data_IF_065384042093
#
_entry.id   IF_065384042093
#
_cell.length_a   1.000
_cell.length_b   1.000
_cell.length_c   1.000
_cell.angle_alpha   90.00
_cell.angle_beta   90.00
_cell.angle_gamma   90.00
#
_symmetry.space_group_name_H-M   'P 1'
#
loop_
_entity.id
_entity.type
_entity.pdbx_description
1 polymer ?
#
# COMPACT_ATOMS: atom_id res chain seq x y z
N UNK A 1 2.20 -7.73 -6.85
CA UNK A 1 3.18 -7.31 -5.36
C UNK A 1 3.92 -5.87 -6.34
N UNK A 2 3.61 -4.53 -5.87
CA UNK A 2 3.93 -3.56 -6.54
C UNK A 2 5.44 -2.52 -6.90
N UNK A 3 5.78 -2.20 -7.17
CA UNK A 3 7.01 -1.54 -7.37
C UNK A 3 7.20 -1.06 -6.65
N UNK A 4 7.09 0.29 -5.46
CA UNK A 4 7.09 0.67 -4.16
C UNK A 4 7.50 -0.69 -3.20
N UNK A 5 7.10 -1.61 -2.92
CA UNK A 5 7.57 -3.10 -2.01
C UNK A 5 8.64 -3.80 -2.42
N UNK A 6 8.83 -4.17 -3.63
CA UNK A 6 10.13 -4.40 -4.61
C UNK A 6 10.93 -3.71 -4.38
N UNK A 7 10.99 -2.24 -4.45
CA UNK A 7 12.13 -1.17 -4.22
C UNK A 7 12.57 -1.19 -2.58
N UNK A 8 11.79 -0.83 -1.29
CA UNK A 8 11.72 -1.45 -0.21
C UNK A 8 12.37 -2.32 0.27
N UNK A 9 12.29 -3.63 -0.38
CA UNK A 9 12.88 -4.77 -0.14
C UNK A 9 14.47 -4.90 -1.02
N UNK A 10 14.81 -4.45 -1.69
CA UNK A 10 15.73 -4.49 -2.46
C UNK A 10 17.23 -3.06 -1.51
N UNK A 11 16.37 -1.84 -1.43
CA UNK A 11 16.85 -1.27 -0.28
C UNK A 11 17.30 -1.87 0.96
N UNK A 12 16.21 -2.38 2.12
CA UNK A 12 16.29 -3.16 2.77
C UNK A 12 17.36 -3.87 2.63
N UNK A 13 18.18 -5.21 1.91
CA UNK A 13 18.50 -6.16 1.22
C UNK A 13 20.03 -5.21 1.35
N UNK A 14 20.12 -4.27 0.62
CA UNK A 14 21.32 -3.33 0.34
C UNK A 14 22.10 -2.40 2.10
N UNK A 15 20.84 -2.40 2.62
CA UNK A 15 21.10 -1.83 3.96
C UNK A 15 21.88 -2.79 5.05
N UNK A 16 21.47 -4.03 4.80
CA UNK A 16 21.99 -5.57 5.62
C UNK A 16 23.17 -5.82 5.20
N UNK A 17 23.87 -5.69 4.39
CA UNK A 17 25.40 -5.39 3.49
C UNK A 17 26.07 -4.52 3.90
N UNK A 18 26.06 -2.92 4.08
CA UNK A 18 26.42 -2.37 4.28
C UNK A 18 25.43 -0.67 4.27
N UNK A 19 25.87 0.33 5.00
CA UNK A 19 24.87 1.65 5.12
C UNK A 19 24.61 1.91 3.71
N UNK A 20 23.29 2.84 3.50
CA UNK A 20 22.81 3.41 2.44
C UNK A 20 23.78 4.79 2.14
N UNK A 21 23.68 4.79 0.95
CA UNK A 21 24.30 6.34 0.61
C UNK A 21 23.14 7.43 1.02
N UNK A 22 23.21 8.42 0.63
CA UNK A 22 21.85 9.40 0.97
C UNK A 22 21.26 9.27 0.06
N UNK A 23 21.41 9.06 -1.37
CA UNK A 23 20.63 8.70 -2.30
C UNK A 23 19.72 7.68 -2.21
N UNK A 24 20.09 6.75 -1.44
CA UNK A 24 18.90 5.47 -0.94
C UNK A 24 18.51 5.29 -0.02
N UNK A 25 19.11 6.19 1.02
CA UNK A 25 17.99 6.83 2.49
C UNK A 25 16.98 7.31 2.00
N UNK A 26 17.14 8.52 1.11
CA UNK A 26 15.99 9.39 0.29
C UNK A 26 15.69 8.63 -0.53
N UNK A 27 15.56 7.68 -1.00
CA UNK A 27 14.73 6.39 -1.68
C UNK A 27 13.79 5.87 -1.05
N UNK A 28 14.62 5.44 -0.01
CA UNK A 28 14.00 4.65 1.09
C UNK A 28 12.80 5.18 1.64
N UNK A 29 12.92 6.52 2.19
CA UNK A 29 12.45 7.29 2.78
C UNK A 29 10.93 7.54 2.04
N UNK A 30 11.32 7.78 0.44
CA UNK A 30 10.00 8.10 0.23
C UNK A 30 9.50 6.80 -0.73
N UNK A 31 9.93 5.61 -0.37
CA UNK A 31 8.99 4.40 -0.69
C UNK A 31 8.38 4.37 0.93
N UNK A 32 8.63 3.91 1.63
CA UNK A 32 8.07 4.30 2.84
C UNK A 32 7.31 4.99 3.18
N UNK A 33 7.11 6.13 2.75
CA UNK A 33 6.05 7.21 2.99
C UNK A 33 4.96 6.65 1.77
N UNK A 34 4.96 6.38 0.01
CA UNK A 34 4.10 5.67 -0.51
C UNK A 34 3.51 4.08 0.03
N UNK A 35 4.36 3.35 0.75
CA UNK A 35 3.58 2.43 0.97
C UNK A 35 2.93 3.02 1.94
N UNK A 36 2.83 3.68 3.46
CA UNK A 36 2.24 4.39 4.26
C UNK A 36 0.57 4.66 3.69
N UNK A 37 0.77 5.68 2.43
CA UNK A 37 -0.14 6.24 2.00
C UNK A 37 -0.98 4.99 1.12
N UNK A 38 -0.45 3.78 0.50
CA UNK A 38 -0.87 2.68 0.31
C UNK A 38 -1.48 1.82 1.32
N UNK A 39 -1.32 1.30 2.26
CA UNK A 39 -1.36 0.71 3.62
C UNK A 39 -3.29 1.47 4.15
N UNK A 40 -2.83 3.03 3.97
CA UNK A 40 -4.47 3.38 4.95
C UNK A 40 -5.39 3.82 3.96
N UNK A 41 -5.23 4.14 2.56
CA UNK A 41 -6.09 3.96 1.57
C UNK A 41 -6.40 2.58 1.48
N UNK A 42 -5.89 1.34 1.00
CA UNK A 42 -6.36 -0.20 1.38
C UNK A 42 -7.26 -0.31 2.67
N UNK A 43 -7.14 0.34 4.05
CA UNK A 43 -7.71 0.17 4.81
C UNK A 43 -8.89 0.67 5.00
N UNK A 44 -8.89 2.14 4.54
CA UNK A 44 -10.01 2.86 4.47
C UNK A 44 -10.91 2.07 3.58
N UNK A 45 -10.65 1.72 2.64
CA UNK A 45 -11.51 0.74 1.49
C UNK A 45 -11.88 -0.69 2.00
N UNK A 46 -11.31 -1.25 2.87
CA UNK A 46 -11.57 -2.44 3.74
C UNK A 46 -13.04 -1.88 4.73
N UNK A 47 -12.94 -0.98 5.49
CA UNK A 47 -13.15 -0.52 6.44
C UNK A 47 -14.62 -0.18 5.90
N UNK A 48 -14.88 0.46 4.50
CA UNK A 48 -16.33 1.21 3.42
C UNK A 48 -16.45 -0.56 3.51
N UNK A 49 -15.59 -1.30 2.85
CA UNK A 49 -16.34 -2.59 2.17
C UNK A 49 -17.32 -3.65 3.60
N UNK A 50 -16.83 -3.61 4.60
CA UNK A 50 -16.96 -4.27 6.03
C UNK A 50 -18.90 -3.31 6.18
N UNK A 51 -18.84 -2.02 6.32
CA UNK A 51 -19.89 -1.43 6.50
C UNK A 51 -20.82 -1.39 5.76
N UNK A 52 -20.71 -1.26 3.95
CA UNK A 52 -21.64 -1.44 2.96
C UNK A 52 -22.19 -2.81 3.46
N UNK A 53 -21.28 -4.09 3.65
CA UNK A 53 -21.74 -5.56 3.94
C UNK A 53 -22.89 -5.59 4.88
N UNK A 54 -22.50 -4.78 6.26
CA UNK A 54 -23.13 -4.34 7.63
C UNK A 54 -24.48 -3.85 7.25
N UNK A 55 -24.60 -3.18 6.57
CA UNK A 55 -26.29 -2.25 6.27
C UNK A 55 -26.35 -3.46 4.58
N UNK A 56 -26.32 -3.83 4.73
CA UNK A 56 -26.42 -4.74 3.15
C UNK A 56 -26.82 -3.96 2.21
N UNK A 57 -26.04 -2.99 2.08
CA UNK A 57 -25.84 -1.98 0.79
C UNK A 57 -24.61 -2.75 -0.26
N UNK A 58 -25.64 -3.46 -1.52
CA UNK A 58 -24.64 -4.47 -2.66
C UNK A 58 -24.00 -3.24 -3.49
N UNK A 59 -24.74 -2.80 -3.75
CA UNK A 59 -24.14 -1.60 -4.61
C UNK A 59 -23.15 -1.05 -4.40
N UNK A 60 -23.45 -0.53 -3.12
CA UNK A 60 -22.03 0.36 -2.62
C UNK A 60 -20.64 -0.68 -2.52
N UNK A 61 -21.34 -2.20 -1.69
CA UNK A 61 -19.81 -2.87 -1.66
C UNK A 61 -19.21 -3.55 -2.93
N UNK A 62 -20.08 -3.53 -4.53
CA UNK A 62 -19.67 -3.82 -5.68
C UNK A 62 -18.75 -2.25 -5.52
N UNK A 63 -19.09 -0.95 -5.47
CA UNK A 63 -18.10 -0.13 -5.78
C UNK A 63 -16.87 -0.30 -5.34
N UNK A 64 -17.15 -0.68 -3.80
CA UNK A 64 -15.79 -0.44 -3.09
C UNK A 64 -14.84 -1.53 -3.56
N UNK A 65 -15.22 -2.92 -3.45
CA UNK A 65 -14.45 -3.89 -4.05
C UNK A 65 -14.18 -3.44 -5.50
N UNK A 66 -14.53 -2.93 -6.23
CA UNK A 66 -13.74 -2.89 -7.74
C UNK A 66 -12.77 -1.65 -7.15
N UNK A 67 -12.93 -0.80 -6.06
CA UNK A 67 -11.80 0.29 -5.99
C UNK A 67 -10.63 -0.45 -5.32
N UNK A 68 -10.57 -1.44 -4.28
CA UNK A 68 -9.53 -2.17 -3.90
C UNK A 68 -8.96 -2.94 -4.91
N UNK A 69 -9.69 -3.68 -5.97
CA UNK A 69 -9.30 -4.18 -6.87
C UNK A 69 -8.20 -3.13 -8.08
N UNK A 70 -8.94 -1.99 -8.06
CA UNK A 70 -7.97 -1.07 -9.04
C UNK A 70 -6.58 -0.78 -7.95
N UNK A 71 -6.85 -0.20 -6.35
CA UNK A 71 -5.80 -0.04 -5.65
C UNK A 71 -4.71 -1.52 -5.63
N UNK A 72 -4.38 -2.61 -5.61
CA UNK A 72 -4.34 -3.92 -4.90
C UNK A 72 -3.79 -4.34 -6.75
N UNK A 73 -4.19 -4.01 -8.09
CA UNK A 73 -3.60 -4.06 -9.09
C UNK A 73 -2.31 -3.93 -9.34
#
# INVERSE_FOLDING_TARGET
>A
MKPIHQRMAELWTIQTSRKLSSFEEQEMTNCMIMNAKYCWELAHLENQSLLASMTADVAWQHEVCLNIDQLTS
#
